data_IF_756029855181
#
_entry.id   IF_756029855181
#
_cell.length_a   1.000
_cell.length_b   1.000
_cell.length_c   1.000
_cell.angle_alpha   90.00
_cell.angle_beta   90.00
_cell.angle_gamma   90.00
#
_symmetry.space_group_name_H-M   'P 1'
#
loop_
_entity.id
_entity.type
_entity.pdbx_description
1 polymer ?
#
# COMPACT_ATOMS: atom_id res chain seq x y z
N UNK A 1 23.66 -20.88 -22.57
CA UNK A 1 22.95 -20.88 -21.20
C UNK A 1 21.37 -20.42 -21.32
N UNK A 2 20.76 -21.08 -20.91
CA UNK A 2 19.49 -21.30 -21.11
C UNK A 2 18.51 -20.37 -20.18
N UNK A 3 17.71 -19.71 -20.24
CA UNK A 3 16.80 -18.70 -19.58
C UNK A 3 15.86 -19.74 -19.11
N UNK A 4 15.17 -19.89 -17.63
CA UNK A 4 14.38 -20.66 -17.27
C UNK A 4 13.26 -19.24 -16.72
N UNK A 5 12.20 -19.19 -16.95
CA UNK A 5 11.30 -18.58 -17.28
C UNK A 5 10.43 -19.35 -15.39
N UNK A 6 10.66 -18.31 -14.42
CA UNK A 6 10.10 -18.79 -12.82
C UNK A 6 8.97 -18.28 -12.62
N UNK A 7 7.49 -18.88 -12.82
CA UNK A 7 6.71 -18.25 -12.39
C UNK A 7 6.30 -17.80 -10.94
N UNK A 8 6.38 -16.77 -10.40
CA UNK A 8 6.13 -16.54 -9.16
C UNK A 8 4.60 -16.50 -8.81
N UNK A 9 4.41 -17.43 -7.44
CA UNK A 9 3.41 -17.63 -7.26
C UNK A 9 2.66 -16.60 -7.05
N UNK A 10 0.75 -16.54 -7.56
CA UNK A 10 0.31 -15.51 -7.33
C UNK A 10 -0.13 -15.49 -5.68
N UNK A 11 -0.60 -14.43 -5.42
CA UNK A 11 -0.79 -14.35 -3.64
C UNK A 11 -1.56 -15.13 -3.19
N UNK A 12 -0.84 -15.77 -1.87
CA UNK A 12 -1.46 -16.66 -0.84
C UNK A 12 -3.24 -16.51 -0.84
N UNK A 13 -3.56 -18.02 -1.09
CA UNK A 13 -5.05 -18.12 -0.74
C UNK A 13 -5.58 -17.07 0.04
N UNK A 14 -6.72 -16.59 -0.39
CA UNK A 14 -7.67 -15.08 0.43
C UNK A 14 -7.80 -16.17 1.95
N UNK A 15 -7.56 -15.43 2.98
CA UNK A 15 -8.02 -15.84 4.29
C UNK A 15 -9.60 -15.85 4.16
N UNK A 16 -9.62 -16.87 4.76
CA UNK A 16 -11.14 -17.38 5.33
C UNK A 16 -11.91 -15.76 6.15
N UNK A 17 -13.01 -15.53 5.57
CA UNK A 17 -13.74 -14.13 5.62
C UNK A 17 -13.95 -13.96 7.71
N UNK A 18 -12.79 -13.59 7.97
CA UNK A 18 -13.06 -13.53 9.73
C UNK A 18 -13.73 -12.46 9.86
N UNK A 19 -15.17 -12.34 10.66
CA UNK A 19 -16.18 -11.51 11.24
C UNK A 19 -15.97 -11.18 12.24
N UNK A 20 -15.83 -9.91 13.27
CA UNK A 20 -15.95 -9.62 14.17
C UNK A 20 -17.51 -8.64 14.83
N UNK A 21 -17.79 -9.16 15.59
CA UNK A 21 -19.24 -8.50 15.55
C UNK A 21 -18.70 -7.39 16.65
N UNK A 22 -20.09 -5.99 16.04
CA UNK A 22 -19.38 -4.60 16.86
C UNK A 22 -20.59 -4.06 17.16
N UNK A 23 -20.67 -3.49 18.50
CA UNK A 23 -21.60 -2.38 18.69
C UNK A 23 -21.42 -1.04 17.97
N UNK A 24 -23.16 -1.31 17.00
CA UNK A 24 -23.56 0.23 16.29
C UNK A 24 -24.61 0.81 16.72
N UNK A 25 -24.88 2.15 16.35
CA UNK A 25 -25.61 2.87 16.66
C UNK A 25 -26.49 3.79 15.19
N UNK A 26 -27.61 3.87 15.07
CA UNK A 26 -28.29 4.86 14.13
C UNK A 26 -27.95 6.21 14.73
N UNK A 27 -27.70 7.54 13.87
CA UNK A 27 -27.06 8.50 14.73
C UNK A 27 -27.99 9.80 13.43
N UNK A 28 -28.01 11.14 13.71
CA UNK A 28 -28.52 11.99 12.86
C UNK A 28 -27.39 12.66 12.22
N UNK A 29 -27.06 13.05 11.20
CA UNK A 29 -25.95 13.57 10.60
C UNK A 29 -25.44 14.97 11.19
N UNK A 30 -26.09 15.69 12.18
CA UNK A 30 -25.63 16.72 12.70
C UNK A 30 -24.53 16.60 13.88
N UNK A 31 -25.05 15.28 14.85
CA UNK A 31 -23.91 15.24 16.07
C UNK A 31 -22.96 14.12 15.41
N UNK A 32 -22.65 13.64 13.91
CA UNK A 32 -21.54 12.40 13.72
C UNK A 32 -20.27 13.00 14.15
N UNK A 33 -20.02 14.48 13.94
CA UNK A 33 -18.28 14.53 14.28
C UNK A 33 -18.25 14.68 15.71
N UNK A 34 -19.24 15.11 16.73
CA UNK A 34 -19.06 15.19 18.22
C UNK A 34 -18.88 14.12 18.79
N UNK A 35 -19.84 12.69 18.07
CA UNK A 35 -19.77 11.40 18.26
C UNK A 35 -18.21 10.95 18.23
N UNK A 36 -17.68 11.34 16.79
CA UNK A 36 -16.60 10.59 16.32
C UNK A 36 -15.41 11.10 17.10
N UNK A 37 -15.34 12.43 17.34
CA UNK A 37 -14.20 12.85 18.49
C UNK A 37 -14.07 12.39 19.70
N UNK A 38 -15.07 12.02 20.33
CA UNK A 38 -15.46 11.96 21.99
C UNK A 38 -15.31 10.20 21.94
N UNK A 39 -15.86 9.40 20.76
CA UNK A 39 -15.66 7.85 20.43
C UNK A 39 -13.51 7.54 20.32
N UNK A 40 -13.41 8.67 19.77
CA UNK A 40 -11.97 8.16 19.28
C UNK A 40 -10.81 8.47 20.43
N UNK A 41 -11.24 9.34 21.62
CA UNK A 41 -10.51 9.81 23.17
C UNK A 41 -10.94 8.47 23.82
N UNK A 42 -12.78 7.47 23.80
CA UNK A 42 -12.96 6.71 24.91
C UNK A 42 -13.11 5.45 25.02
N UNK A 43 -13.23 5.41 23.14
CA UNK A 43 -13.02 3.82 22.36
C UNK A 43 -12.46 3.72 21.09
N UNK A 44 -11.24 3.99 20.95
CA UNK A 44 -10.31 4.31 20.11
C UNK A 44 -10.90 2.93 19.29
N UNK A 45 -10.76 2.19 17.80
CA UNK A 45 -10.99 1.23 17.26
C UNK A 45 -9.62 0.78 16.42
N UNK A 46 -8.43 -0.03 17.98
CA UNK A 46 -7.19 0.03 17.20
C UNK A 46 -7.07 -1.38 16.21
N UNK A 47 -7.77 -2.08 16.50
CA UNK A 47 -7.76 -3.66 16.24
C UNK A 47 -8.79 -3.63 15.12
N UNK A 48 -9.15 -2.60 14.52
CA UNK A 48 -10.25 -2.12 13.29
C UNK A 48 -10.01 -0.95 12.22
N UNK A 49 -8.79 -0.40 12.59
CA UNK A 49 -8.60 1.16 11.76
C UNK A 49 -8.99 1.14 10.27
N UNK A 50 -8.71 -0.26 9.31
CA UNK A 50 -9.54 -0.28 8.19
C UNK A 50 -10.89 -0.25 8.19
N UNK A 51 -11.55 -0.40 8.93
CA UNK A 51 -13.43 -0.31 9.20
C UNK A 51 -13.40 1.09 9.47
N UNK A 52 -14.41 1.92 8.62
CA UNK A 52 -14.77 3.57 8.32
C UNK A 52 -15.36 3.41 9.90
N UNK A 53 -15.28 4.27 10.87
CA UNK A 53 -16.32 4.43 11.84
C UNK A 53 -17.60 4.38 11.64
N UNK A 54 -18.21 5.30 10.67
CA UNK A 54 -19.47 5.40 10.07
C UNK A 54 -19.59 5.16 8.94
N UNK A 55 -20.93 4.48 8.39
CA UNK A 55 -21.59 4.40 7.18
C UNK A 55 -23.18 4.87 7.15
N UNK A 56 -23.04 5.44 6.17
CA UNK A 56 -23.99 5.96 5.32
C UNK A 56 -24.87 4.58 4.70
N UNK A 57 -26.22 4.34 5.09
CA UNK A 57 -26.98 3.27 4.57
C UNK A 57 -28.39 4.34 3.65
N UNK A 58 -28.09 3.82 2.27
CA UNK A 58 -29.17 4.61 1.38
C UNK A 58 -30.73 3.21 1.78
N UNK A 59 -31.67 4.05 2.19
CA UNK A 59 -32.92 3.11 2.25
C UNK A 59 -33.61 3.85 0.39
N UNK A 60 -34.34 2.64 0.53
CA UNK A 60 -35.17 3.11 -0.93
C UNK A 60 -36.02 4.48 -0.48
N UNK A 61 -35.39 5.36 -1.31
CA UNK A 61 -36.29 6.78 -0.80
C UNK A 61 -35.08 7.88 -0.45
N UNK A 62 -35.28 9.50 -0.48
CA UNK A 62 -34.49 10.40 -0.28
C UNK A 62 -33.76 9.95 0.77
N UNK A 63 -34.05 9.24 2.01
CA UNK A 63 -33.90 9.23 3.46
C UNK A 63 -32.40 8.46 3.56
N UNK A 64 -31.34 9.07 3.87
CA UNK A 64 -29.76 8.46 4.26
C UNK A 64 -30.05 8.42 5.77
N UNK A 65 -29.85 6.66 6.06
CA UNK A 65 -29.39 6.85 7.32
C UNK A 65 -27.78 6.54 7.63
N UNK A 66 -28.20 6.89 8.61
CA UNK A 66 -26.39 6.78 9.09
C UNK A 66 -26.23 6.39 10.59
N UNK A 67 -24.86 5.01 10.24
CA UNK A 67 -24.47 4.69 11.36
C UNK A 67 -23.19 4.55 11.61
N UNK A 68 -22.81 4.67 13.15
CA UNK A 68 -21.87 4.62 13.93
C UNK A 68 -21.28 3.50 14.63
N UNK A 69 -20.21 2.81 14.65
CA UNK A 69 -19.56 2.03 15.51
C UNK A 69 -19.31 3.07 16.66
N UNK A 70 -19.66 1.78 17.69
CA UNK A 70 -19.50 2.55 19.03
C UNK A 70 -18.30 1.69 19.65
N UNK A 71 -18.01 0.40 19.45
CA UNK A 71 -17.02 -0.40 20.41
C UNK A 71 -17.24 -1.41 19.73
N UNK A 72 -16.47 -2.59 19.80
CA UNK A 72 -15.87 -4.10 19.51
C UNK A 72 -17.17 -4.80 20.73
N UNK A 73 -17.84 -5.81 20.25
CA UNK A 73 -18.81 -6.57 21.07
C UNK A 73 -18.09 -7.47 21.99
N UNK A 74 -18.32 -7.62 23.36
CA UNK A 74 -17.82 -8.18 24.20
C UNK A 74 -18.31 -9.80 24.58
N UNK A 75 -19.54 -9.91 23.99
CA UNK A 75 -19.93 -11.36 23.95
C UNK A 75 -21.27 -11.37 22.77
N UNK A 76 -21.77 -12.85 22.69
CA UNK A 76 -22.44 -13.24 21.82
C UNK A 76 -23.64 -12.71 21.76
N UNK A 77 -24.65 -12.11 22.30
CA UNK A 77 -25.83 -11.93 22.58
C UNK A 77 -26.28 -10.55 23.12
N UNK A 78 -25.17 -9.66 23.83
CA UNK A 78 -25.74 -8.21 24.58
C UNK A 78 -25.10 -7.11 24.16
N UNK A 79 -26.12 -6.32 23.10
CA UNK A 79 -26.37 -4.75 22.81
C UNK A 79 -25.89 -3.96 23.95
N UNK A 80 -26.12 -4.63 25.26
CA UNK A 80 -26.42 -3.41 26.02
C UNK A 80 -25.91 -3.72 27.52
N UNK A 81 -24.91 -4.94 28.04
CA UNK A 81 -24.19 -5.32 29.11
C UNK A 81 -23.12 -5.41 28.98
N UNK A 82 -22.25 -4.60 28.07
CA UNK A 82 -20.77 -4.66 27.60
C UNK A 82 -20.24 -3.64 27.72
N UNK A 83 -20.89 -2.64 27.71
CA UNK A 83 -20.17 -1.18 27.44
C UNK A 83 -19.03 -0.83 28.33
N UNK A 84 -17.87 -0.30 27.66
CA UNK A 84 -17.14 0.83 28.86
C UNK A 84 -17.80 2.21 29.36
N UNK A 85 -17.72 2.09 30.66
CA UNK A 85 -18.87 3.02 30.87
C UNK A 85 -19.21 4.80 30.61
N UNK A 86 -17.68 5.35 29.78
CA UNK A 86 -17.55 6.18 28.97
C UNK A 86 -18.55 5.90 27.77
N UNK A 87 -18.93 4.92 27.09
CA UNK A 87 -19.79 4.40 25.69
C UNK A 87 -20.83 5.03 26.08
N UNK A 88 -21.40 4.30 27.57
CA UNK A 88 -22.80 4.24 27.40
C UNK A 88 -23.01 5.19 28.34
N UNK A 89 -22.43 6.55 28.72
CA UNK A 89 -22.96 7.90 28.62
C UNK A 89 -22.52 8.47 27.08
N UNK A 90 -22.16 8.26 26.52
CA UNK A 90 -22.55 8.54 25.29
C UNK A 90 -23.86 8.39 24.59
N UNK A 91 -24.04 6.94 24.91
CA UNK A 91 -25.79 6.30 24.39
C UNK A 91 -26.30 6.83 24.86
N UNK A 92 -26.13 6.89 26.12
CA UNK A 92 -27.57 7.81 27.22
C UNK A 92 -27.98 9.31 27.12
N UNK A 93 -26.35 9.98 26.19
CA UNK A 93 -26.75 11.11 26.06
C UNK A 93 -27.22 11.98 24.97
N UNK A 94 -27.44 10.92 23.81
CA UNK A 94 -27.79 10.65 22.73
C UNK A 94 -28.95 10.23 22.32
N UNK A 95 -29.69 9.60 23.40
CA UNK A 95 -30.18 8.74 23.48
C UNK A 95 -30.01 7.33 22.05
N UNK A 96 -29.14 7.11 21.69
CA UNK A 96 -28.68 6.15 20.58
C UNK A 96 -29.73 5.01 20.75
N UNK A 97 -29.51 4.17 19.94
CA UNK A 97 -30.44 2.72 19.76
C UNK A 97 -28.82 2.23 19.57
N UNK A 98 -28.72 1.14 20.08
CA UNK A 98 -27.37 0.27 19.79
C UNK A 98 -27.91 -0.92 19.33
N UNK A 99 -27.27 -1.46 18.54
CA UNK A 99 -27.72 -2.67 17.39
C UNK A 99 -26.02 -3.62 16.85
N UNK A 100 -26.12 -4.61 16.96
CA UNK A 100 -24.85 -5.73 16.92
C UNK A 100 -24.65 -5.54 14.96
N UNK A 101 -23.49 -5.11 14.33
CA UNK A 101 -23.20 -5.27 13.34
C UNK A 101 -22.03 -6.38 13.41
N UNK A 102 -21.42 -6.69 11.93
CA UNK A 102 -20.67 -7.69 11.82
C UNK A 102 -19.58 -7.09 10.33
N UNK A 103 -18.40 -6.65 11.23
CA UNK A 103 -17.49 -6.36 10.40
C UNK A 103 -16.02 -7.05 9.71
N UNK A 104 -15.43 -6.86 9.33
CA UNK A 104 -14.31 -7.59 8.67
C UNK A 104 -13.52 -7.35 9.85
N UNK A 105 -12.69 -8.78 10.06
CA UNK A 105 -11.77 -8.98 11.23
C UNK A 105 -10.74 -8.00 10.68
N UNK A 106 -9.77 -8.28 9.54
CA UNK A 106 -8.44 -8.06 8.65
C UNK A 106 -8.82 -7.01 7.61
N UNK A 107 -7.84 -6.35 7.13
CA UNK A 107 -7.82 -5.41 6.03
C UNK A 107 -7.64 -6.60 4.88
N UNK A 108 -8.22 -5.88 3.89
CA UNK A 108 -8.43 -7.07 2.62
C UNK A 108 -6.89 -6.89 1.50
N UNK A 109 -6.52 -8.12 1.41
CA UNK A 109 -5.75 -8.10 0.74
C UNK A 109 -5.95 -8.28 -1.23
N UNK A 110 -6.93 -7.68 -1.47
CA UNK A 110 -7.01 -8.00 -3.06
C UNK A 110 -8.36 -7.15 -3.00
N UNK A 111 -8.80 -6.45 -4.11
CA UNK A 111 -9.61 -6.13 -4.34
C UNK A 111 -11.32 -6.39 -4.23
N UNK A 112 -11.28 -7.62 -4.83
CA UNK A 112 -12.41 -8.47 -4.71
C UNK A 112 -12.57 -8.85 -2.80
N UNK A 113 -12.00 -8.99 -2.33
CA UNK A 113 -12.16 -9.05 -0.89
C UNK A 113 -12.50 -7.70 -0.40
N UNK A 114 -11.94 -6.84 -0.56
CA UNK A 114 -12.39 -5.60 -0.42
C UNK A 114 -14.48 -4.94 -0.44
N UNK A 115 -14.07 -5.54 -1.74
CA UNK A 115 -15.72 -5.30 -2.43
C UNK A 115 -16.99 -6.12 -1.42
N UNK A 116 -16.10 -7.32 -1.03
CA UNK A 116 -17.05 -8.26 -0.33
C UNK A 116 -17.21 -7.60 1.13
N UNK A 117 -16.03 -7.23 1.45
CA UNK A 117 -15.85 -6.49 3.28
C UNK A 117 -16.94 -5.67 3.16
N UNK A 118 -16.89 -4.64 2.38
CA UNK A 118 -17.56 -3.14 2.18
C UNK A 118 -19.10 -3.83 2.08
N UNK A 119 -19.70 -4.83 1.64
CA UNK A 119 -21.29 -5.41 1.79
C UNK A 119 -21.66 -5.31 3.18
N UNK A 120 -20.61 -5.96 4.00
CA UNK A 120 -20.78 -5.69 5.62
C UNK A 120 -20.65 -4.29 6.06
N UNK A 121 -19.64 -4.07 5.96
CA UNK A 121 -19.20 -2.71 6.49
C UNK A 121 -18.12 -2.07 5.73
N UNK A 122 -18.37 -0.76 4.89
CA UNK A 122 -17.29 0.08 4.65
C UNK A 122 -15.84 -0.30 5.29
N UNK A 123 -15.33 -0.20 4.51
CA UNK A 123 -13.83 -0.18 5.17
C UNK A 123 -12.57 0.47 3.77
N UNK A 124 -11.64 1.20 4.26
CA UNK A 124 -10.88 1.28 3.53
C UNK A 124 -9.71 0.33 2.82
N UNK A 125 -9.68 0.04 1.11
CA UNK A 125 -8.89 -0.51 0.77
C UNK A 125 -7.73 0.84 0.18
N UNK A 126 -6.27 0.04 0.58
CA UNK A 126 -4.79 0.47 0.33
C UNK A 126 -4.50 -0.47 -0.86
N UNK A 127 -4.26 -0.67 -1.97
CA UNK A 127 -3.66 -1.31 -2.92
C UNK A 127 -2.47 -1.68 -2.75
N UNK A 128 -2.04 -2.89 -2.36
CA UNK A 128 -0.15 -3.36 -1.42
C UNK A 128 0.28 -2.06 -2.77
N UNK A 129 1.08 -1.33 -2.51
CA UNK A 129 1.83 -0.32 -2.79
C UNK A 129 2.94 -1.37 -3.31
N UNK A 130 3.23 -2.00 -3.85
CA UNK A 130 4.41 -3.24 -4.59
C UNK A 130 5.66 -2.62 -4.40
N UNK A 131 6.13 -1.41 -3.43
CA UNK A 131 7.47 -1.15 -3.06
C UNK A 131 7.77 -1.83 -2.43
N UNK A 132 7.10 -3.25 -1.47
CA UNK A 132 7.71 -4.47 -0.71
C UNK A 132 8.31 -5.43 -1.68
N UNK A 133 7.48 -5.52 -2.76
CA UNK A 133 8.16 -6.45 -3.49
C UNK A 133 9.46 -6.22 -4.50
N UNK A 134 9.45 -4.95 -4.53
CA UNK A 134 10.75 -4.27 -4.90
C UNK A 134 11.62 -3.84 -3.98
N UNK A 135 11.97 -4.73 -3.21
CA UNK A 135 13.64 -4.04 -2.35
C UNK A 135 14.05 -3.25 -2.84
N UNK A 136 14.32 -2.34 -2.84
CA UNK A 136 14.91 -1.03 -2.98
C UNK A 136 16.41 -1.51 -3.22
N UNK A 137 17.31 -1.15 -3.65
CA UNK A 137 19.03 -1.71 -3.22
C UNK A 137 19.15 -1.39 -1.61
N UNK A 138 19.93 -2.96 -1.60
CA UNK A 138 20.14 -3.28 -0.23
C UNK A 138 21.24 -1.92 0.27
N UNK A 139 21.40 -1.85 1.39
CA UNK A 139 22.32 -0.74 1.82
C UNK A 139 23.77 -0.99 1.72
N UNK A 140 24.17 -2.38 1.22
CA UNK A 140 25.61 -2.77 0.71
C UNK A 140 25.88 -2.45 -0.52
N UNK A 141 24.53 -2.50 -1.26
CA UNK A 141 24.84 -2.18 -3.11
C UNK A 141 24.78 -0.90 -3.31
N UNK A 142 23.92 0.24 -1.90
CA UNK A 142 24.50 1.67 -2.94
C UNK A 142 26.00 2.28 -2.81
N UNK A 143 26.70 1.41 -2.29
CA UNK A 143 27.98 2.16 -2.39
C UNK A 143 28.63 1.98 -4.46
N UNK A 144 28.81 0.55 -4.41
CA UNK A 144 28.39 0.02 -6.16
C UNK A 144 27.52 0.86 -6.83
N UNK A 145 26.02 1.44 -7.00
CA UNK A 145 25.35 1.70 -7.12
C UNK A 145 26.25 2.88 -7.91
N UNK A 146 25.97 3.70 -6.82
CA UNK A 146 26.81 4.99 -6.73
C UNK A 146 27.65 5.52 -7.00
N UNK A 147 28.74 4.30 -7.46
CA UNK A 147 29.74 4.23 -8.12
C UNK A 147 29.74 4.15 -9.62
N UNK A 148 29.03 3.32 -10.17
CA UNK A 148 28.12 3.13 -11.48
C UNK A 148 27.61 4.11 -12.01
N UNK A 149 26.89 4.99 -10.83
CA UNK A 149 26.10 6.19 -11.67
C UNK A 149 27.00 7.22 -11.84
N UNK A 150 28.05 7.62 -11.12
CA UNK A 150 29.18 8.54 -11.19
C UNK A 150 29.56 8.55 -12.22
N UNK A 151 30.14 7.11 -13.13
CA UNK A 151 31.28 6.92 -13.62
C UNK A 151 30.40 6.81 -15.11
N UNK A 152 28.94 6.54 -15.36
CA UNK A 152 28.05 6.85 -16.26
C UNK A 152 27.97 8.39 -16.39
N UNK A 153 27.34 9.03 -15.16
CA UNK A 153 27.72 10.71 -15.32
C UNK A 153 28.82 11.55 -15.93
N UNK A 154 30.02 10.78 -15.05
CA UNK A 154 31.44 11.06 -15.87
C UNK A 154 31.90 11.10 -17.46
N UNK A 155 31.11 9.90 -17.92
CA UNK A 155 31.14 9.84 -19.60
C UNK A 155 30.01 10.73 -20.18
N UNK A 156 28.73 11.02 -19.70
CA UNK A 156 28.15 12.02 -20.01
C UNK A 156 28.50 13.43 -20.01
N UNK A 157 29.60 13.83 -20.55
CA UNK A 157 29.22 14.97 -20.73
C UNK A 157 28.70 16.12 -21.76
N UNK A 158 28.22 15.48 -22.55
CA UNK A 158 27.37 16.39 -23.51
C UNK A 158 26.20 15.97 -24.14
N UNK A 159 25.80 14.39 -23.80
CA UNK A 159 24.98 13.41 -23.98
C UNK A 159 24.71 12.54 -23.22
N UNK A 160 23.85 11.17 -23.69
CA UNK A 160 23.16 10.39 -22.84
C UNK A 160 24.54 9.28 -22.71
N UNK A 161 24.80 8.63 -21.93
CA UNK A 161 25.78 7.34 -21.63
C UNK A 161 25.25 6.31 -20.79
N UNK A 162 25.73 5.17 -21.33
CA UNK A 162 25.28 4.12 -20.52
C UNK A 162 26.46 3.20 -20.56
N UNK A 163 26.54 2.71 -19.02
CA UNK A 163 27.70 1.38 -18.86
C UNK A 163 26.73 0.25 -18.76
N UNK A 164 27.66 -1.25 -18.83
CA UNK A 164 26.94 -1.97 -18.31
C UNK A 164 28.13 -3.15 -17.89
N UNK A 165 27.34 -3.21 -16.55
CA UNK A 165 28.39 -4.21 -15.31
C UNK A 165 28.06 -5.16 -15.11
N UNK A 166 28.86 -6.11 -14.86
CA UNK A 166 28.48 -7.36 -14.52
C UNK A 166 28.18 -7.57 -12.80
N UNK A 167 26.71 -7.98 -12.95
CA UNK A 167 26.32 -7.93 -11.48
C UNK A 167 27.25 -8.98 -10.32
N UNK A 168 27.97 -9.78 -11.02
CA UNK A 168 28.86 -10.66 -9.76
C UNK A 168 30.12 -9.93 -9.10
N UNK A 169 31.05 -8.60 -9.88
CA UNK A 169 31.97 -8.41 -9.61
C UNK A 169 31.69 -6.78 -9.60
N UNK A 170 30.84 -6.74 -9.79
CA UNK A 170 30.01 -4.82 -10.31
C UNK A 170 31.08 -4.04 -10.96
N UNK A 171 32.29 -4.59 -11.95
CA UNK A 171 33.08 -3.98 -12.83
C UNK A 171 32.05 -3.83 -14.61
N UNK A 172 32.54 -2.60 -14.77
CA UNK A 172 32.24 -2.37 -16.35
C UNK A 172 32.79 -3.28 -17.13
N UNK A 173 32.09 -3.48 -17.97
CA UNK A 173 32.39 -4.31 -18.69
C UNK A 173 32.39 -3.74 -20.45
N UNK A 174 31.70 -3.09 -20.39
CA UNK A 174 31.44 -1.76 -21.86
C UNK A 174 30.21 -0.72 -20.85
N UNK A 175 30.89 0.54 -22.04
CA UNK A 175 30.45 2.28 -21.78
C UNK A 175 30.32 1.97 -23.44
N UNK A 176 29.36 3.23 -23.27
CA UNK A 176 28.74 4.18 -24.63
C UNK A 176 28.31 5.30 -24.60
N UNK A 177 28.48 6.66 -25.27
CA UNK A 177 27.99 7.77 -24.89
C UNK A 177 27.64 8.31 -26.43
N UNK A 178 26.50 8.86 -26.21
CA UNK A 178 25.51 9.31 -27.43
C UNK A 178 26.45 10.21 -28.09
N UNK A 179 26.35 9.83 -29.42
CA UNK A 179 27.29 11.40 -30.43
C UNK A 179 26.74 11.51 -31.49
N UNK A 180 25.04 11.69 -31.29
CA UNK A 180 23.75 12.20 -32.43
C UNK A 180 24.61 13.35 -31.88
N UNK A 181 25.08 14.27 -31.43
CA UNK A 181 25.08 15.68 -31.89
C UNK A 181 26.38 16.04 -31.68
N UNK A 182 27.35 15.40 -32.07
CA UNK A 182 28.41 15.42 -32.68
C UNK A 182 28.59 15.82 -34.28
N UNK A 183 27.55 15.31 -34.70
CA UNK A 183 27.52 15.51 -36.25
C UNK A 183 27.82 16.70 -36.95
N UNK A 184 27.28 17.75 -36.02
CA UNK A 184 27.39 19.24 -37.04
C UNK A 184 28.95 20.01 -36.52
N UNK A 185 29.76 19.37 -36.56
CA UNK A 185 31.29 19.63 -36.42
C UNK A 185 32.02 18.67 -37.05
N UNK A 186 32.48 18.97 -38.33
CA UNK A 186 33.64 18.51 -39.30
C UNK A 186 33.87 17.61 -39.85
N UNK A 187 33.67 16.52 -40.49
CA UNK A 187 34.41 15.90 -41.37
C UNK A 187 35.67 15.04 -40.36
N UNK A 188 35.98 13.61 -39.91
CA UNK A 188 36.87 12.65 -40.74
C UNK A 188 36.11 11.67 -39.77
N UNK A 189 35.72 9.68 -40.87
CA UNK A 189 36.07 8.66 -40.57
C UNK A 189 35.35 8.53 -39.61
N UNK A 190 33.82 7.78 -39.06
CA UNK A 190 33.24 7.11 -38.17
C UNK A 190 34.46 5.78 -37.33
N UNK A 191 34.09 6.07 -36.27
CA UNK A 191 35.17 5.45 -35.73
C UNK A 191 33.76 4.51 -34.74
N UNK A 192 33.85 3.47 -35.31
CA UNK A 192 33.09 2.37 -34.05
C UNK A 192 33.57 1.56 -32.98
N UNK A 193 32.62 1.48 -31.94
CA UNK A 193 33.16 1.44 -30.58
C UNK A 193 34.36 1.01 -30.19
N UNK A 194 35.14 0.83 -29.43
CA UNK A 194 36.40 0.24 -29.23
C UNK A 194 36.06 -0.76 -27.71
N UNK A 195 36.16 -2.17 -28.08
CA UNK A 195 35.78 -3.62 -27.25
C UNK A 195 37.57 -3.34 -26.81
N UNK A 196 37.92 -2.97 -25.64
CA UNK A 196 38.80 -3.53 -25.27
C UNK A 196 38.70 -4.95 -24.46
N UNK A 197 38.71 -6.28 -25.30
CA UNK A 197 39.28 -7.57 -24.47
C UNK A 197 40.38 -7.41 -24.25
N UNK A 198 40.51 -7.51 -22.38
CA UNK A 198 41.96 -7.78 -22.01
C UNK A 198 41.83 -9.82 -21.81
N UNK A 199 42.57 -9.71 -22.57
CA UNK A 199 43.19 -11.07 -22.56
C UNK A 199 44.20 -11.03 -21.90
N UNK A 200 44.23 -11.44 -20.38
CA UNK A 200 45.55 -11.44 -19.43
C UNK A 200 45.60 -13.20 -19.76
N UNK A 201 46.23 -13.78 -20.66
CA UNK A 201 47.15 -15.26 -19.74
C UNK A 201 48.23 -14.72 -19.47
N UNK A 202 48.82 -14.87 -18.10
CA UNK A 202 49.90 -15.89 -17.67
C UNK A 202 49.69 -15.96 -16.23
#
# INVERSE_FOLDING_TARGET
>A
MAWELTEVPGNPTPLQHSTVDVVAANIVPKVTNALIRQLNQVCPLENLRHVKRVRRRVVCGENSELSIILCLSTGPDNCSEGFPEEVQKIVDNYHLSPFIAKVASCSATSKEEWEEQCKLWPTSYHPPNDIDGVSGFKEEELPSIFHCMRTAMQLSQVGNAAIIVDPSSMQVISKATDQTHQRDTCLNGNKCAIVEAGRSYV
#
